data_IF_402530130721
#
_entry.id   IF_402530130721
#
_cell.length_a   1.000
_cell.length_b   1.000
_cell.length_c   1.000
_cell.angle_alpha   90.00
_cell.angle_beta   90.00
_cell.angle_gamma   90.00
#
_symmetry.space_group_name_H-M   'P 1'
#
loop_
_entity.id
_entity.type
_entity.pdbx_description
1 polymer ?
#
# COMPACT_ATOMS: atom_id res chain seq x y z
N UNK A 1 24.72 -12.74 3.51
CA UNK A 1 23.46 -12.35 4.21
C UNK A 1 22.93 -11.52 3.04
N UNK A 2 22.19 -11.62 2.59
CA UNK A 2 20.90 -10.96 1.52
C UNK A 2 20.08 -10.09 2.28
N UNK A 3 21.09 -8.72 2.59
CA UNK A 3 19.83 -7.63 3.17
C UNK A 3 18.60 -7.26 2.35
N UNK A 4 17.53 -7.85 2.39
CA UNK A 4 16.33 -7.22 1.81
C UNK A 4 16.41 -5.80 2.06
N UNK A 5 15.72 -5.38 1.19
CA UNK A 5 15.86 -3.37 1.18
C UNK A 5 14.46 -3.31 2.35
N UNK A 6 13.70 -4.17 2.98
CA UNK A 6 12.57 -3.85 4.26
C UNK A 6 13.44 -4.32 5.39
N UNK A 7 14.45 -4.56 5.13
CA UNK A 7 14.77 -5.29 6.75
C UNK A 7 14.83 -3.74 8.11
N UNK A 8 15.63 -2.29 7.05
CA UNK A 8 15.27 -1.59 8.29
C UNK A 8 14.16 -0.95 8.71
N UNK A 9 12.77 -1.55 8.43
CA UNK A 9 11.76 -1.56 9.00
C UNK A 9 11.26 -2.57 10.22
N UNK A 10 12.23 -3.16 10.48
CA UNK A 10 12.71 -3.71 12.14
C UNK A 10 12.87 -2.82 13.44
N UNK A 11 13.59 -1.45 12.71
CA UNK A 11 13.32 -0.60 14.02
C UNK A 11 12.10 0.13 14.28
N UNK A 12 10.86 0.41 12.89
CA UNK A 12 9.99 1.15 13.39
C UNK A 12 9.00 0.48 14.11
N UNK A 13 9.17 -0.90 14.42
CA UNK A 13 8.48 -1.77 14.87
C UNK A 13 8.11 -1.12 16.61
N UNK A 14 8.70 -0.81 16.62
CA UNK A 14 9.00 0.01 18.21
C UNK A 14 7.59 1.26 18.13
N UNK A 15 7.63 2.08 17.54
CA UNK A 15 6.70 2.85 17.38
C UNK A 15 5.37 2.53 16.78
N UNK A 16 5.07 1.67 15.91
CA UNK A 16 3.82 1.02 14.86
C UNK A 16 3.66 -0.58 15.53
N UNK A 17 4.29 -1.10 16.37
CA UNK A 17 4.09 -2.21 16.90
C UNK A 17 2.40 -2.52 16.88
N UNK A 18 1.69 -1.81 17.62
CA UNK A 18 0.07 -2.15 17.49
C UNK A 18 -0.54 -1.49 16.48
N UNK A 19 -0.22 -0.20 15.85
CA UNK A 19 -0.67 0.59 14.94
C UNK A 19 -1.16 -0.13 13.94
N UNK A 20 -2.36 0.43 13.34
CA UNK A 20 -3.22 0.20 12.39
C UNK A 20 -1.97 0.15 10.99
N UNK A 21 -1.76 -0.12 10.34
CA UNK A 21 -0.78 -0.15 9.47
C UNK A 21 -1.28 -0.51 7.55
N UNK A 22 -0.46 -0.48 6.61
CA UNK A 22 -0.92 -1.31 5.18
C UNK A 22 0.23 -1.26 4.74
N UNK A 23 0.50 -2.37 4.43
CA UNK A 23 1.96 -3.25 3.48
C UNK A 23 1.24 -3.02 2.32
N UNK A 24 2.38 -2.84 1.53
CA UNK A 24 2.15 -2.54 -0.04
C UNK A 24 3.48 -3.75 -0.61
N UNK A 25 3.19 -4.15 -1.43
CA UNK A 25 3.89 -4.79 -2.57
C UNK A 25 3.61 -6.43 -3.23
N UNK A 26 4.54 -6.77 -3.84
CA UNK A 26 4.38 -8.35 -4.55
C UNK A 26 4.72 -9.46 -3.16
N UNK A 27 4.05 -10.51 -3.31
CA UNK A 27 4.25 -11.56 -2.83
C UNK A 27 3.51 -11.15 -0.99
N UNK A 28 4.02 -11.71 0.03
CA UNK A 28 3.18 -11.49 1.02
C UNK A 28 3.62 -10.42 2.01
N UNK A 29 2.98 -8.84 1.75
CA UNK A 29 4.18 -7.65 2.60
C UNK A 29 3.61 -7.69 3.92
N UNK A 30 1.94 -8.08 4.05
CA UNK A 30 1.54 -8.17 5.46
C UNK A 30 2.54 -9.32 6.11
N UNK A 31 2.46 -10.50 6.15
CA UNK A 31 3.12 -11.48 6.47
C UNK A 31 4.91 -11.23 6.76
N UNK A 32 5.98 -10.31 6.11
CA UNK A 32 6.88 -9.90 5.80
C UNK A 32 6.56 -8.85 7.49
N UNK A 33 5.72 -7.49 7.18
CA UNK A 33 5.52 -7.26 8.22
C UNK A 33 5.65 -7.56 9.68
N UNK A 34 4.24 -8.83 9.87
CA UNK A 34 4.20 -9.34 10.98
C UNK A 34 5.29 -10.07 11.29
N UNK A 35 6.11 -10.94 10.52
CA UNK A 35 7.34 -11.62 11.26
C UNK A 35 8.45 -10.11 11.70
N UNK A 36 8.50 -9.09 11.14
CA UNK A 36 9.01 -8.27 11.75
C UNK A 36 8.37 -7.79 13.39
N UNK A 37 6.82 -7.77 13.75
CA UNK A 37 6.25 -7.50 15.13
C UNK A 37 5.79 -6.93 14.57
N UNK A 38 4.93 -6.52 13.48
CA UNK A 38 3.78 -5.14 13.52
C UNK A 38 2.83 -5.98 13.40
N UNK A 39 1.43 -5.74 14.43
CA UNK A 39 0.37 -6.76 14.94
C UNK A 39 -1.03 -6.33 14.09
N UNK A 40 -0.99 -5.35 13.67
CA UNK A 40 -2.68 -4.74 12.70
C UNK A 40 -2.02 -4.28 11.82
N UNK A 41 -1.84 -5.39 10.84
CA UNK A 41 -1.06 -5.14 9.43
C UNK A 41 -2.12 -5.67 8.31
N UNK A 42 -2.49 -5.00 7.23
CA UNK A 42 -3.49 -5.09 6.07
C UNK A 42 -2.21 -5.28 4.93
N UNK A 43 -2.74 -6.69 3.78
CA UNK A 43 -1.44 -5.99 2.63
C UNK A 43 -2.94 -5.01 1.71
N UNK A 44 -2.23 -4.04 0.72
CA UNK A 44 -3.28 -3.28 0.41
C UNK A 44 -4.18 -4.39 -0.62
N UNK A 45 -4.23 -5.24 -1.16
CA UNK A 45 -5.11 -6.40 -1.24
C UNK A 45 -6.70 -6.35 -0.83
N UNK A 46 -6.00 -6.72 0.99
CA UNK A 46 -6.73 -6.90 2.09
C UNK A 46 -7.92 -5.66 2.01
N UNK A 47 -6.49 -5.34 2.36
CA UNK A 47 -7.72 -3.45 2.71
C UNK A 47 -8.61 -2.73 1.77
N UNK A 48 -8.15 -2.79 0.57
CA UNK A 48 -8.86 -2.97 -0.84
C UNK A 48 -10.24 -3.35 -0.60
N UNK A 49 -10.09 -4.72 -0.31
CA UNK A 49 -11.57 -5.28 -0.18
C UNK A 49 -12.34 -4.97 0.73
N UNK A 50 -12.36 -4.21 1.97
CA UNK A 50 -13.14 -3.46 2.43
C UNK A 50 -14.10 -2.79 1.79
N UNK A 51 -13.45 -1.64 0.63
CA UNK A 51 -14.09 -1.05 0.27
C UNK A 51 -14.96 -1.21 -1.41
N UNK A 52 -15.96 -1.42 -1.09
CA UNK A 52 -16.61 -1.64 -2.43
C UNK A 52 -16.43 -0.76 -3.92
N UNK A 53 -15.95 -1.61 -4.94
CA UNK A 53 -15.70 -0.27 -6.06
C UNK A 53 -14.42 0.65 -6.04
N UNK A 54 -13.90 0.32 -5.04
CA UNK A 54 -12.45 1.30 -4.68
C UNK A 54 -11.57 1.27 -5.91
N UNK A 55 -11.31 -0.12 -6.33
CA UNK A 55 -10.69 0.09 -8.01
C UNK A 55 -12.10 -0.58 -8.88
N UNK A 56 -12.13 0.93 -10.10
CA UNK A 56 -13.08 1.21 -10.96
C UNK A 56 -12.42 -0.30 -12.00
N UNK A 57 -11.43 -0.81 -11.99
CA UNK A 57 -10.35 -1.42 -12.61
C UNK A 57 -11.01 -3.48 -12.79
N UNK A 58 -11.32 -3.17 -11.05
CA UNK A 58 -11.26 -4.96 -10.75
C UNK A 58 -11.49 -5.95 -12.07
N UNK A 59 -13.00 -5.84 -11.99
CA UNK A 59 -14.00 -6.63 -12.82
C UNK A 59 -12.74 -6.84 -14.23
N UNK A 60 -11.96 -5.77 -14.82
CA UNK A 60 -10.82 -5.96 -15.93
C UNK A 60 -9.53 -6.82 -15.80
N UNK A 61 -9.27 -6.97 -14.30
CA UNK A 61 -8.22 -7.44 -13.66
C UNK A 61 -8.18 -8.84 -13.74
N UNK A 62 -8.43 -9.86 -14.62
CA UNK A 62 -8.71 -11.35 -15.08
C UNK A 62 -6.89 -12.26 -14.24
N UNK A 63 -6.56 -11.24 -13.33
CA UNK A 63 -5.19 -11.86 -12.53
C UNK A 63 -5.22 -12.43 -11.45
N UNK A 64 -5.93 -13.81 -11.78
CA UNK A 64 -5.59 -14.73 -10.42
C UNK A 64 -7.22 -14.88 -9.17
N UNK A 65 -7.39 -16.50 -9.91
CA UNK A 65 -8.31 -17.14 -8.86
C UNK A 65 -7.95 -16.63 -7.82
N UNK A 66 -8.88 -16.55 -7.11
CA UNK A 66 -9.80 -16.90 -5.89
C UNK A 66 -8.95 -17.70 -4.89
N UNK A 67 -7.50 -17.27 -4.56
CA UNK A 67 -6.54 -17.90 -3.72
C UNK A 67 -5.97 -16.99 -3.04
N UNK A 68 -5.70 -15.51 -2.89
CA UNK A 68 -5.61 -14.06 -1.78
C UNK A 68 -6.74 -13.95 -1.16
N UNK A 69 -7.89 -14.30 -1.08
CA UNK A 69 -8.72 -14.23 0.27
C UNK A 69 -9.39 -15.36 -0.01
N UNK A 70 -8.37 -16.03 0.94
CA UNK A 70 -9.06 -16.88 1.98
C UNK A 70 -9.45 -15.95 2.91
N UNK A 71 -10.63 -16.57 3.24
CA UNK A 71 -11.33 -15.58 4.66
C UNK A 71 -11.53 -16.35 5.28
N UNK A 72 -9.69 -16.38 5.86
CA UNK A 72 -8.95 -16.38 7.01
C UNK A 72 -9.42 -15.20 7.71
N UNK A 73 -10.33 -15.12 8.66
CA UNK A 73 -10.72 -13.95 9.55
C UNK A 73 -9.54 -13.42 9.77
N UNK A 74 -9.31 -12.49 9.40
CA UNK A 74 -7.91 -11.40 9.70
C UNK A 74 -8.66 -10.99 10.90
N UNK A 75 -8.00 -11.33 12.11
CA UNK A 75 -8.12 -11.39 13.05
C UNK A 75 -7.91 -9.81 13.50
N UNK A 76 -8.16 -9.08 13.12
CA UNK A 76 -7.81 -7.27 13.17
C UNK A 76 -8.69 -7.39 14.41
N UNK A 77 -8.23 -6.48 15.29
CA UNK A 77 -8.49 -5.78 16.51
C UNK A 77 -9.93 -4.92 16.74
N UNK A 78 -9.84 -4.67 15.13
CA UNK A 78 -10.85 -3.30 14.93
C UNK A 78 -11.42 -3.34 13.63
N UNK A 79 -12.16 -2.73 13.27
CA UNK A 79 -13.14 -2.45 11.72
C UNK A 79 -12.00 -1.61 10.91
N UNK A 80 -11.68 -2.15 9.79
CA UNK A 80 -11.14 -0.91 8.55
C UNK A 80 -11.83 0.33 8.25
N UNK A 81 -12.88 0.02 8.34
CA UNK A 81 -13.84 1.20 7.48
C UNK A 81 -13.65 2.05 8.51
N UNK A 82 -13.52 2.41 10.08
CA UNK A 82 -13.86 2.87 11.19
C UNK A 82 -12.47 3.25 11.77
N UNK A 83 -11.56 2.86 11.31
CA UNK A 83 -9.74 3.05 12.44
C UNK A 83 -9.10 3.61 10.95
N UNK A 84 -8.60 5.03 11.52
CA UNK A 84 -7.16 5.48 10.62
C UNK A 84 -6.14 4.61 10.85
N UNK A 85 -5.60 4.80 9.68
CA UNK A 85 -4.38 4.20 9.02
C UNK A 85 -3.00 4.93 9.86
N UNK A 86 -2.59 4.44 10.51
CA UNK A 86 -1.34 5.18 11.49
C UNK A 86 0.00 5.29 10.14
N UNK A 87 0.33 4.56 9.27
CA UNK A 87 1.62 4.69 8.59
C UNK A 87 1.34 3.48 7.38
N UNK A 88 2.02 3.58 6.12
CA UNK A 88 2.03 2.59 5.00
C UNK A 88 3.19 2.19 4.66
N UNK A 89 3.72 1.30 4.41
CA UNK A 89 4.76 0.47 4.10
C UNK A 89 5.14 -0.16 2.57
N UNK A 90 5.64 0.41 1.72
CA UNK A 90 6.05 -0.37 0.33
C UNK A 90 6.98 -0.65 0.72
N UNK A 91 6.46 -2.27 0.95
CA UNK A 91 7.77 -3.64 1.71
C UNK A 91 8.58 -3.81 0.15
N UNK A 92 8.16 -3.94 -1.07
CA UNK A 92 8.55 -4.84 -2.15
C UNK A 92 7.80 -3.90 -3.57
N UNK A 93 8.02 -3.90 -4.79
CA UNK A 93 7.28 -3.34 -5.85
C UNK A 93 5.99 -3.83 -6.02
N UNK A 94 5.21 -2.63 -5.99
CA UNK A 94 3.63 -2.98 -6.45
C UNK A 94 3.52 -3.58 -7.52
N UNK A 95 2.75 -4.63 -7.65
CA UNK A 95 2.44 -5.12 -9.05
C UNK A 95 1.02 -4.56 -9.45
N UNK A 96 0.07 -4.20 -9.04
CA UNK A 96 -1.02 -3.02 -9.62
C UNK A 96 -0.70 -1.82 -9.63
N UNK A 97 -0.07 -1.01 -9.97
CA UNK A 97 0.27 0.24 -9.86
C UNK A 97 -0.95 1.47 -9.96
N UNK A 98 -1.69 1.33 -11.16
CA UNK A 98 -3.13 1.92 -10.95
C UNK A 98 -4.22 2.05 -9.38
N UNK A 99 -4.72 0.67 -9.39
CA UNK A 99 -5.02 0.62 -7.79
C UNK A 99 -4.65 1.36 -6.49
N UNK A 100 -3.27 0.41 -6.94
CA UNK A 100 -2.36 1.01 -5.52
C UNK A 100 -1.96 2.00 -5.14
N UNK A 101 -2.02 3.30 -6.33
CA UNK A 101 -1.82 4.64 -6.42
C UNK A 101 -3.29 5.29 -5.83
N UNK A 102 -4.22 5.11 -6.82
CA UNK A 102 -5.63 5.01 -6.26
C UNK A 102 -5.44 5.06 -4.89
N UNK A 103 -5.51 4.10 -4.33
CA UNK A 103 -5.77 3.78 -3.13
C UNK A 103 -4.89 4.44 -2.13
N UNK A 104 -3.97 4.08 -2.50
CA UNK A 104 -2.80 5.11 -1.47
C UNK A 104 -3.01 6.78 -1.76
N UNK A 105 -3.53 6.91 -2.76
CA UNK A 105 -3.98 8.60 -2.73
C UNK A 105 -4.95 8.96 -1.77
N UNK A 106 -5.95 7.84 -1.93
CA UNK A 106 -7.33 8.03 -0.87
C UNK A 106 -6.69 7.90 0.26
N UNK A 107 -5.53 6.72 1.13
CA UNK A 107 -5.16 6.29 2.38
C UNK A 107 -4.48 8.06 2.95
N UNK A 108 -3.53 8.91 2.30
CA UNK A 108 -3.08 9.64 2.06
C UNK A 108 -3.54 11.31 2.27
N UNK A 109 -4.91 11.39 1.93
CA UNK A 109 -5.63 12.31 2.08
C UNK A 109 -6.83 11.85 3.21
N UNK A 110 -7.30 11.04 3.64
CA UNK A 110 -8.19 10.77 4.26
C UNK A 110 -7.64 10.46 5.69
N UNK A 111 -6.38 9.83 6.21
CA UNK A 111 -6.35 9.16 7.02
C UNK A 111 -6.48 7.91 7.28
N UNK A 112 -6.51 6.98 5.94
CA UNK A 112 -7.19 5.81 5.75
C UNK A 112 -8.70 5.01 5.88
N UNK A 113 -9.05 6.63 5.67
CA UNK A 113 -10.89 6.00 5.33
C UNK A 113 -11.79 7.05 4.25
N UNK A 114 -11.20 5.96 2.67
CA UNK A 114 -11.77 6.32 1.64
C UNK A 114 -13.35 7.05 1.59
N UNK A 115 -12.99 7.90 0.89
CA UNK A 115 -14.89 8.56 0.54
C UNK A 115 -15.07 9.54 1.56
N UNK A 116 -14.25 9.63 2.70
CA UNK A 116 -14.59 10.79 4.13
C UNK A 116 -13.71 11.70 3.64
N UNK A 117 -13.85 12.76 4.70
CA UNK A 117 -13.10 14.41 4.68
C UNK A 117 -11.67 14.19 4.90
N UNK A 118 -11.08 14.97 4.33
CA UNK A 118 -9.85 15.13 4.46
C UNK A 118 -9.24 14.83 5.44
N UNK A 119 -7.89 14.26 6.27
CA UNK A 119 -7.85 14.32 7.54
C UNK A 119 -6.41 14.25 7.50
N UNK A 120 -5.47 13.35 9.16
CA UNK A 120 -4.40 14.02 8.73
C UNK A 120 -3.82 12.45 7.96
N UNK A 121 -2.32 13.32 7.06
CA UNK A 121 -2.13 12.35 6.46
C UNK A 121 -0.75 11.45 7.05
N UNK A 122 -1.04 10.12 6.88
CA UNK A 122 -0.23 9.28 7.97
C UNK A 122 1.32 8.82 6.64
N UNK A 123 2.15 9.24 7.64
CA UNK A 123 3.80 8.74 7.20
C UNK A 123 3.57 7.35 5.90
N UNK A 124 4.19 7.50 4.82
CA UNK A 124 4.36 6.49 3.64
C UNK A 124 5.72 6.10 3.73
N UNK A 125 6.54 5.00 4.00
CA UNK A 125 8.11 4.26 4.14
C UNK A 125 7.91 3.66 2.97
N UNK A 126 9.06 3.64 2.24
CA UNK A 126 9.96 3.05 1.01
C UNK A 126 11.22 2.16 1.55
N UNK A 127 10.58 0.62 1.28
CA UNK A 127 11.94 -0.06 1.74
C UNK A 127 13.27 0.15 0.65
N UNK A 128 13.03 0.44 -0.79
CA UNK A 128 13.97 1.17 -1.48
C UNK A 128 14.21 2.38 -2.23
N UNK A 129 14.23 3.03 -2.75
CA UNK A 129 13.95 4.46 -3.66
C UNK A 129 14.82 4.39 -5.28
N UNK A 130 15.38 3.16 -5.52
CA UNK A 130 16.18 2.75 -6.56
C UNK A 130 15.07 3.56 -7.69
N UNK A 131 15.05 4.44 -8.85
CA UNK A 131 14.36 4.21 -10.05
C UNK A 131 13.98 3.14 -10.62
N UNK A 132 15.48 2.54 -11.04
CA UNK A 132 15.34 1.46 -11.76
C UNK A 132 16.15 0.38 -11.29
N UNK A 133 16.21 -0.89 -12.46
CA UNK A 133 17.00 -1.84 -12.10
C UNK A 133 17.14 -2.90 -12.88
N UNK A 134 18.71 -3.47 -12.76
CA UNK A 134 18.67 -3.91 -13.89
C UNK A 134 17.92 -5.79 -14.20
N UNK A 135 16.89 -6.41 -14.74
CA UNK A 135 16.51 -7.15 -14.61
C UNK A 135 16.81 -8.47 -15.64
N UNK A 136 16.46 -9.42 -16.31
CA UNK A 136 16.40 -10.46 -17.26
C UNK A 136 16.59 -10.15 -18.95
N UNK A 137 15.83 -8.55 -18.49
CA UNK A 137 15.28 -7.75 -19.76
C UNK A 137 16.82 -7.15 -20.60
N UNK A 138 17.48 -6.79 -21.85
CA UNK A 138 18.55 -6.17 -21.48
C UNK A 138 18.80 -4.68 -21.28
N UNK A 139 17.44 -4.42 -20.84
CA UNK A 139 17.83 -3.20 -20.51
C UNK A 139 16.55 -2.54 -19.34
N UNK A 140 17.34 -1.75 -18.32
CA UNK A 140 16.86 -1.28 -16.93
C UNK A 140 15.29 -1.29 -16.86
N UNK A 141 14.77 -2.08 -15.83
CA UNK A 141 13.43 -2.22 -15.67
C UNK A 141 13.10 -1.26 -14.42
N UNK A 142 11.82 -0.41 -14.62
CA UNK A 142 11.20 0.58 -13.41
C UNK A 142 11.31 -0.04 -11.93
N UNK A 143 11.85 0.28 -10.61
CA UNK A 143 11.48 -0.16 -9.60
C UNK A 143 10.92 1.05 -9.01
N UNK A 144 10.65 0.68 -7.41
CA UNK A 144 10.02 1.39 -6.43
C UNK A 144 10.32 2.94 -6.34
N UNK A 145 11.69 2.96 -6.73
CA UNK A 145 12.04 4.66 -6.63
C UNK A 145 11.15 5.60 -8.49
N UNK A 146 10.85 4.70 -8.94
CA UNK A 146 9.40 5.02 -10.12
C UNK A 146 8.53 5.41 -9.66
N UNK A 147 8.08 4.04 -9.12
CA UNK A 147 6.61 3.83 -8.50
C UNK A 147 6.25 5.36 -7.40
N UNK A 148 7.37 6.09 -6.39
CA UNK A 148 7.51 6.97 -5.45
C UNK A 148 7.29 8.08 -6.78
N UNK A 149 8.09 8.16 -7.51
CA UNK A 149 7.80 9.37 -8.48
C UNK A 149 6.19 9.69 -9.19
N UNK A 150 5.71 8.95 -9.46
CA UNK A 150 4.51 8.34 -10.29
C UNK A 150 3.35 8.88 -9.35
N UNK A 151 3.48 8.10 -7.96
CA UNK A 151 2.60 8.39 -6.89
C UNK A 151 2.57 10.32 -5.97
N UNK A 152 3.98 10.28 -6.10
CA UNK A 152 3.96 11.86 -5.57
C UNK A 152 3.39 12.75 -6.13
N UNK A 153 3.77 12.32 -7.94
CA UNK A 153 3.70 13.30 -8.84
C UNK A 153 1.73 13.53 -9.15
N UNK A 154 1.09 12.12 -9.15
CA UNK A 154 -0.42 12.50 -8.82
C UNK A 154 -1.09 12.53 -7.87
N UNK A 155 -0.57 12.25 -6.48
CA UNK A 155 -0.67 13.28 -5.14
C UNK A 155 -0.76 14.25 -4.98
N UNK A 156 0.44 15.11 -5.61
CA UNK A 156 0.54 16.97 -5.05
C UNK A 156 -0.17 17.21 -6.96
N UNK A 157 -0.72 17.08 -7.35
CA UNK A 157 -1.66 17.35 -8.53
C UNK A 157 -2.69 18.25 -7.99
N UNK A 158 -2.60 19.23 -9.11
CA UNK A 158 -4.07 20.37 -8.11
C UNK A 158 -4.90 19.46 -8.54
N UNK A 159 -6.50 19.19 -7.71
CA UNK A 159 -7.66 18.75 -8.65
C UNK A 159 -8.16 19.88 -9.76
N UNK A 160 -8.21 19.18 -11.06
CA UNK A 160 -9.22 20.24 -11.83
C UNK A 160 -9.93 21.20 -11.20
N UNK A 161 -9.88 22.33 -11.29
CA UNK A 161 -10.62 23.47 -10.98
C UNK A 161 -11.98 23.03 -11.96
N UNK A 162 -13.18 22.23 -11.52
CA UNK A 162 -14.02 22.06 -12.22
C UNK A 162 -15.20 20.83 -12.02
N UNK A 163 -15.14 19.92 -10.69
CA UNK A 163 -15.71 18.70 -10.51
C UNK A 163 -16.50 19.40 -9.01
N UNK A 164 -16.73 20.35 -8.62
CA UNK A 164 -17.55 20.41 -7.52
C UNK A 164 -19.12 20.84 -8.31
N UNK A 165 -19.74 20.40 -8.95
CA UNK A 165 -21.60 20.42 -9.33
C UNK A 165 -22.49 19.85 -8.92
#
# INVERSE_FOLDING_TARGET
MVLQGHTPFKHLVKRFENEFIVAVGKGEPAKVMSEYGFRNVLSMDEYASFFENIDPLAQYKEFADKQFVSHQKVTLRQDPCSESVQAVFIVSDSIDWCRDIQVLCDILRTGGLPGREVAHQPPIFFANDDLAYQALFPSERLGMGAFRVALESIYNRPAPLGSLS
#
